data_IF_672973128850
#
_entry.id   IF_672973128850
#
_cell.length_a   1.000
_cell.length_b   1.000
_cell.length_c   1.000
_cell.angle_alpha   90.00
_cell.angle_beta   90.00
_cell.angle_gamma   90.00
#
_symmetry.space_group_name_H-M   'P 1'
#
loop_
_entity.id
_entity.type
_entity.pdbx_description
1 polymer ?
#
# COMPACT_ATOMS: atom_id res chain seq x y z
N UNK A 1 -17.35 -27.43 -3.94
CA UNK A 1 -15.94 -27.85 -4.29
C UNK A 1 -15.59 -26.81 -5.48
N UNK A 2 -14.02 -26.19 -5.39
CA UNK A 2 -13.45 -25.59 -6.04
C UNK A 2 -12.26 -24.93 -5.44
N UNK A 3 -11.11 -24.10 -6.40
CA UNK A 3 -10.39 -23.43 -6.18
C UNK A 3 -10.31 -22.18 -5.10
N UNK A 4 -11.66 -21.65 -4.97
CA UNK A 4 -11.73 -20.78 -4.23
C UNK A 4 -12.50 -20.40 -2.66
N UNK A 5 -11.51 -20.70 -1.59
CA UNK A 5 -12.27 -20.84 -0.76
C UNK A 5 -13.50 -20.23 -0.47
N UNK A 6 -13.09 -18.83 -0.57
CA UNK A 6 -14.31 -18.09 -0.22
C UNK A 6 -15.08 -17.52 -1.75
N UNK A 7 -15.15 -18.31 -2.48
CA UNK A 7 -16.19 -18.05 -4.10
C UNK A 7 -15.58 -16.47 -4.42
N UNK A 8 -14.21 -16.02 -4.16
CA UNK A 8 -13.33 -14.61 -4.67
C UNK A 8 -12.34 -14.82 -5.05
N UNK A 9 -12.29 -14.04 -5.98
CA UNK A 9 -10.61 -13.79 -6.57
C UNK A 9 -10.31 -12.13 -5.41
N UNK A 10 -8.65 -11.90 -5.72
CA UNK A 10 -8.07 -12.69 -6.19
C UNK A 10 -7.55 -14.21 -5.79
N UNK A 11 -6.83 -15.18 -6.59
CA UNK A 11 -6.75 -16.53 -6.12
C UNK A 11 -4.92 -17.01 -7.03
N UNK A 12 -4.00 -17.19 -5.92
CA UNK A 12 -3.14 -17.37 -6.96
C UNK A 12 -2.39 -19.14 -6.74
N UNK A 13 -2.20 -19.73 -7.59
CA UNK A 13 -1.45 -20.70 -7.50
C UNK A 13 0.29 -20.98 -7.47
N UNK A 14 0.20 -21.33 -6.43
CA UNK A 14 1.90 -21.03 -5.58
C UNK A 14 2.53 -22.09 -5.24
N UNK A 15 3.78 -22.47 -5.36
CA UNK A 15 4.44 -23.89 -4.56
C UNK A 15 3.47 -25.01 -4.13
N UNK A 16 2.72 -25.03 -5.13
CA UNK A 16 1.84 -26.09 -4.53
C UNK A 16 0.27 -25.97 -4.02
N UNK A 17 0.09 -24.66 -3.77
CA UNK A 17 -0.78 -23.71 -2.71
C UNK A 17 -1.67 -23.13 -4.05
N UNK A 18 -3.12 -23.28 -3.32
CA UNK A 18 -3.87 -22.06 -3.83
C UNK A 18 -4.32 -21.58 -2.94
N UNK A 19 -3.65 -19.98 -3.09
CA UNK A 19 -4.08 -19.16 -2.06
C UNK A 19 -4.91 -18.11 -2.62
N UNK A 20 -6.31 -18.20 -1.78
CA UNK A 20 -7.18 -16.73 -1.86
C UNK A 20 -6.82 -15.42 -1.06
N UNK A 21 -7.45 -14.45 -0.94
CA UNK A 21 -7.30 -13.63 -0.36
C UNK A 21 -5.62 -12.57 -0.17
N UNK A 22 -6.26 -10.82 -1.14
CA UNK A 22 -5.10 -10.37 -1.51
C UNK A 22 -3.72 -10.23 0.05
N UNK A 23 -4.03 -10.29 0.80
CA UNK A 23 -3.31 -9.95 1.62
C UNK A 23 -2.99 -11.04 2.57
N UNK A 24 -3.07 -12.15 2.08
CA UNK A 24 -2.48 -13.93 2.34
C UNK A 24 -1.60 -13.92 1.27
N UNK A 25 -1.73 -14.06 0.05
CA UNK A 25 -0.96 -14.40 -1.10
C UNK A 25 -0.09 -12.62 -1.05
N UNK A 26 0.08 -12.00 -0.66
CA UNK A 26 0.87 -10.41 -0.55
C UNK A 26 2.30 -10.72 0.60
N UNK A 27 1.43 -11.48 1.32
CA UNK A 27 2.31 -11.72 3.10
C UNK A 27 3.02 -13.29 2.44
N UNK A 28 2.54 -13.86 1.53
CA UNK A 28 3.12 -15.27 1.03
C UNK A 28 4.43 -14.87 0.39
N UNK A 29 4.46 -14.06 -0.73
CA UNK A 29 5.17 -13.81 -1.88
C UNK A 29 6.44 -12.46 -1.08
N UNK A 30 6.18 -12.06 -0.48
CA UNK A 30 6.78 -10.86 0.85
C UNK A 30 7.35 -12.09 1.53
N UNK A 31 7.28 -12.92 2.09
CA UNK A 31 8.44 -13.74 2.97
C UNK A 31 9.11 -14.72 1.84
N UNK A 32 8.33 -15.46 0.91
CA UNK A 32 9.38 -15.88 0.12
C UNK A 32 10.29 -15.57 -0.78
N UNK A 33 10.54 -14.04 -1.16
CA UNK A 33 11.44 -13.22 -1.41
C UNK A 33 12.23 -12.12 -0.46
N UNK A 34 11.91 -12.70 0.74
CA UNK A 34 12.89 -11.83 1.51
C UNK A 34 12.70 -10.15 1.62
N UNK A 35 11.20 -9.80 1.69
CA UNK A 35 11.03 -8.69 1.30
C UNK A 35 9.89 -8.12 2.53
N UNK A 36 10.40 -8.69 3.90
CA UNK A 36 9.23 -8.90 4.81
C UNK A 36 9.97 -8.89 6.18
N UNK A 37 10.92 -8.08 6.05
CA UNK A 37 11.84 -8.00 7.13
C UNK A 37 12.83 -8.73 7.82
N UNK A 38 13.66 -9.01 8.61
CA UNK A 38 14.82 -9.87 9.08
C UNK A 38 14.30 -10.29 10.49
N UNK A 39 13.54 -9.22 10.62
CA UNK A 39 13.30 -10.41 12.07
C UNK A 39 11.55 -9.85 12.46
N UNK A 40 10.57 -10.25 14.04
CA UNK A 40 9.21 -9.93 14.40
C UNK A 40 8.96 -8.59 14.33
N UNK A 41 10.05 -7.21 14.45
CA UNK A 41 9.92 -6.12 15.15
C UNK A 41 10.17 -5.70 13.81
N UNK A 42 10.77 -5.59 12.53
CA UNK A 42 10.80 -5.28 11.51
C UNK A 42 9.45 -5.25 10.58
N UNK A 43 8.85 -6.48 10.68
CA UNK A 43 7.90 -7.26 9.99
C UNK A 43 6.22 -6.46 11.15
N UNK A 44 6.62 -6.36 11.94
CA UNK A 44 5.77 -5.74 12.36
C UNK A 44 5.76 -3.79 12.10
N UNK A 45 6.44 -3.59 11.55
CA UNK A 45 7.15 -2.31 10.99
C UNK A 45 6.02 -2.20 9.75
N UNK A 46 6.34 -3.12 8.53
CA UNK A 46 6.25 -3.34 7.59
C UNK A 46 4.72 -3.45 7.50
N UNK A 47 3.97 -4.25 8.34
CA UNK A 47 2.87 -4.40 8.66
C UNK A 47 1.66 -3.58 8.60
N UNK A 48 2.37 -2.78 10.14
CA UNK A 48 1.65 -1.42 10.19
C UNK A 48 2.02 -0.25 8.93
N UNK A 49 2.77 -0.05 7.93
CA UNK A 49 2.84 0.56 7.08
C UNK A 49 2.04 0.21 6.16
N UNK A 50 2.53 -0.76 5.40
CA UNK A 50 1.10 -1.83 4.63
C UNK A 50 -0.51 -1.57 4.79
N UNK A 51 -0.80 -1.66 6.13
CA UNK A 51 -2.29 -1.79 5.97
C UNK A 51 -2.74 -0.16 6.41
N UNK A 52 -1.72 0.19 6.71
CA UNK A 52 -2.01 2.16 6.50
C UNK A 52 -2.39 2.51 5.17
N UNK A 53 -1.80 1.34 4.05
CA UNK A 53 -1.36 2.41 2.90
C UNK A 53 -2.78 1.47 2.03
N UNK A 54 -3.10 0.11 2.41
CA UNK A 54 -4.51 -0.19 1.94
C UNK A 54 -4.93 0.60 2.38
N UNK A 55 -6.24 1.20 3.09
CA UNK A 55 -6.66 2.00 3.73
C UNK A 55 -7.08 3.02 2.42
N UNK A 56 -5.98 3.67 2.14
CA UNK A 56 -5.81 4.76 1.17
C UNK A 56 -5.92 4.12 0.16
N UNK A 57 -5.37 2.92 -0.49
CA UNK A 57 -5.63 2.40 -1.66
C UNK A 57 -6.92 1.79 -1.94
N UNK A 58 -7.47 1.52 -1.14
CA UNK A 58 -9.00 1.05 -1.14
C UNK A 58 -9.99 2.07 -1.79
N UNK A 59 -9.48 3.16 -1.28
CA UNK A 59 -10.14 4.62 -1.60
C UNK A 59 -9.48 4.79 -3.11
N UNK A 60 -8.70 5.00 -3.46
CA UNK A 60 -7.85 5.48 -4.84
C UNK A 60 -8.56 3.95 -5.75
N UNK A 61 -8.74 3.14 -5.26
CA UNK A 61 -9.19 1.90 -6.22
C UNK A 61 -10.62 2.17 -6.50
N UNK A 62 -11.53 2.18 -5.36
CA UNK A 62 -12.64 2.63 -5.94
C UNK A 62 -13.85 4.05 -6.38
N UNK A 63 -12.29 4.52 -6.87
CA UNK A 63 -12.81 5.93 -7.56
C UNK A 63 -13.26 6.21 -8.54
N UNK A 64 -12.77 5.36 -9.50
CA UNK A 64 -13.62 4.87 -10.98
C UNK A 64 -14.93 4.43 -11.02
N UNK A 65 -15.35 3.84 -9.37
CA UNK A 65 -16.63 3.12 -9.77
C UNK A 65 -17.57 4.07 -8.79
N UNK A 66 -17.40 5.59 -8.41
CA UNK A 66 -18.23 6.35 -8.08
C UNK A 66 -19.22 6.77 -8.76
N UNK A 67 -20.36 7.14 -8.58
CA UNK A 67 -21.77 7.69 -9.16
C UNK A 67 -21.16 8.92 -9.18
N UNK A 68 -21.19 10.00 -10.66
CA UNK A 68 -20.73 10.69 -11.31
C UNK A 68 -21.12 12.05 -10.04
N UNK A 69 -22.41 11.89 -9.65
CA UNK A 69 -22.21 13.31 -8.26
C UNK A 69 -21.93 13.06 -7.33
N UNK A 70 -20.78 12.04 -6.59
CA UNK A 70 -20.18 11.71 -6.13
C UNK A 70 -18.58 11.78 -5.68
N UNK A 71 -18.69 11.81 -7.41
CA UNK A 71 -17.03 11.73 -8.01
C UNK A 71 -15.93 13.03 -7.39
N UNK A 72 -16.14 13.96 -7.68
CA UNK A 72 -15.65 15.26 -6.85
C UNK A 72 -15.46 14.93 -4.79
N UNK A 73 -16.75 14.47 -4.78
CA UNK A 73 -16.12 14.74 -2.85
C UNK A 73 -15.62 13.35 -2.68
N UNK A 74 -15.76 12.32 -3.03
CA UNK A 74 -15.08 11.21 -2.84
C UNK A 74 -13.29 11.34 -3.16
N UNK A 75 -13.16 12.44 -4.65
CA UNK A 75 -11.53 12.58 -4.84
C UNK A 75 -11.33 13.94 -4.27
N UNK A 76 -12.28 14.54 -3.76
CA UNK A 76 -11.60 15.22 -2.38
C UNK A 76 -11.16 14.77 -0.87
N UNK A 77 -11.72 14.11 -0.51
CA UNK A 77 -11.79 12.47 0.28
C UNK A 77 -10.59 11.94 0.17
N UNK A 78 -9.69 11.44 -0.88
CA UNK A 78 -8.98 11.01 -1.58
C UNK A 78 -7.33 12.18 -0.97
N UNK A 79 -7.52 12.89 -1.71
CA UNK A 79 -6.54 13.97 -1.88
C UNK A 79 -6.74 14.65 -0.32
N UNK A 80 -7.35 14.47 0.39
CA UNK A 80 -7.17 15.01 2.29
C UNK A 80 -6.81 13.83 2.66
N UNK A 81 -6.98 12.84 2.77
CA UNK A 81 -6.64 11.53 3.25
C UNK A 81 -5.23 11.63 2.86
N UNK A 82 -4.76 11.19 1.87
CA UNK A 82 -3.31 11.20 1.33
C UNK A 82 -2.47 12.45 1.98
N UNK A 83 -3.07 13.61 1.59
CA UNK A 83 -2.05 14.88 1.83
C UNK A 83 -2.18 14.93 3.74
N UNK A 84 -3.49 14.97 4.18
CA UNK A 84 -3.18 15.36 5.66
C UNK A 84 -3.11 14.38 6.79
N UNK A 85 -3.08 12.42 5.94
CA UNK A 85 -3.37 12.12 7.01
C UNK A 85 -1.82 10.65 6.62
N UNK A 86 -1.82 10.01 5.48
CA UNK A 86 -1.07 9.07 4.88
C UNK A 86 0.11 9.27 4.53
N UNK A 87 0.47 10.53 3.69
CA UNK A 87 2.06 10.86 3.30
C UNK A 87 3.08 11.41 4.10
N UNK A 88 2.38 12.21 4.67
CA UNK A 88 3.01 12.84 5.86
C UNK A 88 3.69 11.89 6.90
N UNK A 89 3.13 10.62 7.42
CA UNK A 89 3.56 9.56 8.21
C UNK A 89 4.75 8.81 7.48
N UNK A 90 4.66 8.57 6.27
CA UNK A 90 5.82 8.29 5.60
C UNK A 90 6.66 9.06 5.17
N UNK A 91 6.35 10.54 5.07
CA UNK A 91 7.67 10.99 5.00
C UNK A 91 8.42 11.34 5.99
N UNK A 92 7.79 11.46 7.61
CA UNK A 92 8.51 11.64 8.92
C UNK A 92 9.29 9.92 8.75
N UNK A 93 8.64 9.23 8.48
CA UNK A 93 9.62 8.30 8.94
C UNK A 93 10.89 7.88 7.85
N UNK A 94 10.89 8.38 6.84
CA UNK A 94 12.33 8.67 6.02
C UNK A 94 13.05 9.79 6.99
N UNK A 95 12.42 11.29 7.03
CA UNK A 95 13.18 12.02 7.60
C UNK A 95 13.35 11.66 8.93
N UNK A 96 12.69 10.71 9.81
CA UNK A 96 13.41 10.50 11.36
C UNK A 96 14.69 9.53 11.17
N UNK A 97 14.79 8.43 10.23
CA UNK A 97 16.27 7.42 10.25
C UNK A 97 17.20 8.30 9.34
N UNK A 98 16.46 9.03 8.19
CA UNK A 98 17.44 9.71 6.92
C UNK A 98 17.79 8.24 5.97
N UNK A 99 17.24 7.33 6.03
CA UNK A 99 17.58 6.40 4.90
C UNK A 99 16.89 6.25 4.21
N UNK A 100 17.30 5.38 2.72
CA UNK A 100 16.70 5.26 1.52
C UNK A 100 15.04 4.42 1.31
N UNK A 101 15.03 4.00 2.61
CA UNK A 101 13.96 2.91 2.70
C UNK A 101 13.22 2.57 3.92
N UNK A 102 11.95 2.15 4.16
CA UNK A 102 11.36 2.64 5.31
C UNK A 102 11.60 1.75 6.57
N UNK A 103 11.66 0.45 6.49
CA UNK A 103 12.48 -0.22 7.08
C UNK A 103 14.00 -0.73 6.85
N UNK A 104 14.90 -0.99 8.07
CA UNK A 104 16.05 -1.82 8.26
C UNK A 104 17.12 -1.07 6.76
N UNK A 105 16.37 0.16 6.19
CA UNK A 105 17.83 0.15 5.25
C UNK A 105 18.05 -0.65 3.69
N UNK A 106 16.67 -1.42 3.44
CA UNK A 106 16.53 -2.65 2.56
C UNK A 106 15.06 -2.22 2.30
N UNK A 107 15.21 -2.78 0.60
CA UNK A 107 13.85 -2.34 -0.05
C UNK A 107 13.28 -3.99 0.70
N UNK A 108 11.59 -3.33 0.77
CA UNK A 108 10.79 -4.40 1.65
C UNK A 108 9.34 -4.02 0.79
N UNK A 109 8.21 -4.75 1.40
CA UNK A 109 7.17 -5.17 0.85
C UNK A 109 6.57 -3.77 0.83
N UNK A 110 6.67 -2.78 1.89
CA UNK A 110 6.08 -1.24 2.24
C UNK A 110 6.76 -0.09 1.38
N UNK A 111 8.03 -0.60 1.04
CA UNK A 111 8.20 0.96 0.06
C UNK A 111 8.04 0.45 -1.53
N UNK A 112 7.50 -1.13 -2.02
CA UNK A 112 6.80 -1.18 -2.82
C UNK A 112 5.20 -0.73 -2.75
N UNK A 113 4.44 -1.16 -2.23
CA UNK A 113 3.07 -0.60 -1.42
C UNK A 113 3.12 0.98 -1.64
N UNK A 114 4.09 1.45 -0.94
CA UNK A 114 4.16 3.07 -0.84
C UNK A 114 4.02 3.82 -2.36
N UNK A 115 5.14 2.84 -3.08
CA UNK A 115 5.14 3.36 -4.29
C UNK A 115 3.67 3.33 -5.29
N UNK A 116 3.17 1.86 -5.27
CA UNK A 116 2.08 1.97 -6.10
C UNK A 116 1.17 2.45 -5.51
N UNK A 117 0.94 2.97 -4.49
CA UNK A 117 -0.10 4.09 -3.48
C UNK A 117 -0.09 5.55 -4.27
N UNK A 118 1.54 5.90 -3.86
CA UNK A 118 1.85 7.36 -4.38
C UNK A 118 1.28 7.57 -6.02
N UNK A 119 1.72 6.17 -7.08
CA UNK A 119 1.35 6.47 -8.57
C UNK A 119 -0.17 6.78 -8.86
N UNK A 120 -1.05 5.65 -8.12
CA UNK A 120 -2.54 6.36 -7.69
C UNK A 120 -2.76 7.10 -7.44
N UNK A 121 -2.13 7.69 -6.12
CA UNK A 121 -2.94 9.15 -5.94
C UNK A 121 -2.47 10.42 -6.90
N UNK A 122 -1.49 10.25 -7.76
CA UNK A 122 -0.65 11.17 -9.13
C UNK A 122 -1.79 11.06 -9.92
N UNK A 123 -2.06 9.89 -10.04
CA UNK A 123 -3.34 10.14 -11.33
C UNK A 123 -4.21 10.53 -10.76
N UNK A 124 -5.13 10.40 -9.26
CA UNK A 124 -5.88 11.49 -9.31
C UNK A 124 -5.75 13.10 -9.26
N UNK A 125 -4.39 13.14 -8.71
CA UNK A 125 -3.85 14.33 -8.56
C UNK A 125 -2.49 14.54 -9.11
N UNK A 126 -2.04 14.96 -10.33
CA UNK A 126 -0.22 15.23 -10.33
C UNK A 126 0.52 15.93 -9.60
N UNK A 127 0.34 16.48 -8.81
CA UNK A 127 0.83 17.10 -7.99
C UNK A 127 0.84 16.85 -6.53
N UNK A 128 0.48 15.71 -6.10
CA UNK A 128 0.15 15.66 -4.64
C UNK A 128 1.08 15.31 -3.64
N UNK A 129 2.34 15.28 -4.23
CA UNK A 129 3.47 15.00 -3.35
C UNK A 129 4.14 16.60 -3.68
N UNK A 130 3.68 17.16 -3.79
CA UNK A 130 4.44 18.97 -3.80
C UNK A 130 5.38 18.85 -2.54
N UNK A 131 4.14 18.64 -1.30
CA UNK A 131 5.15 19.51 0.25
C UNK A 131 5.83 17.56 0.60
N UNK A 132 6.29 16.58 -0.03
CA UNK A 132 6.67 15.98 0.54
C UNK A 132 8.19 15.16 -0.21
N UNK A 133 8.68 15.99 0.19
CA UNK A 133 10.07 16.03 -1.06
C UNK A 133 10.76 14.71 -0.72
N UNK A 134 10.78 13.75 0.63
CA UNK A 134 11.40 12.28 0.49
C UNK A 134 10.77 11.85 -0.18
N UNK A 135 9.53 11.81 -0.43
CA UNK A 135 8.64 10.52 -1.30
C UNK A 135 8.64 10.83 -2.60
N UNK A 136 9.42 12.04 -3.62
CA UNK A 136 9.30 12.37 -4.88
C UNK A 136 10.87 11.73 -5.07
#
# INVERSE_FOLDING_TARGET
DGFLLFQQVPMVEIDGMKIVQSRAIANYIAGKYNLYGKDLKERALIDMYVEGLFDLNELLMTHSFQPAEKEEQHLATIVDKATNRYFPVFEKVLKDHGQDFLVGNRISRADVQLLETILMAEECKPDILAQFPLLQ
#
